data_IF_576910851532
#
_entry.id   IF_576910851532
#
_cell.length_a   1.000
_cell.length_b   1.000
_cell.length_c   1.000
_cell.angle_alpha   90.00
_cell.angle_beta   90.00
_cell.angle_gamma   90.00
#
_symmetry.space_group_name_H-M   'P 1'
#
loop_
_entity.id
_entity.type
_entity.pdbx_description
1 polymer ?
#
# COMPACT_ATOMS: atom_id res chain seq x y z
N UNK A 1 -39.32 5.28 -27.43
CA UNK A 1 -38.87 4.91 -26.42
C UNK A 1 -36.90 4.99 -26.41
N UNK A 2 -36.42 5.85 -26.23
CA UNK A 2 -35.26 6.72 -25.86
C UNK A 2 -34.35 5.87 -24.69
N UNK A 3 -33.08 5.13 -24.73
CA UNK A 3 -32.34 4.61 -23.90
C UNK A 3 -31.44 6.09 -23.65
N UNK A 4 -31.86 6.75 -22.44
CA UNK A 4 -30.41 7.16 -22.26
C UNK A 4 -29.39 6.65 -21.95
N UNK A 5 -28.49 7.49 -22.68
CA UNK A 5 -27.12 7.14 -22.35
C UNK A 5 -25.89 7.80 -21.54
N UNK A 6 -25.96 6.86 -20.40
CA UNK A 6 -24.65 7.56 -19.35
C UNK A 6 -23.29 7.30 -20.07
N UNK A 7 -23.35 8.84 -20.43
CA UNK A 7 -21.57 8.76 -20.80
C UNK A 7 -20.39 9.06 -19.68
N UNK A 8 -19.07 9.06 -20.15
CA UNK A 8 -17.95 8.14 -19.47
C UNK A 8 -17.75 9.13 -18.27
N UNK A 9 -18.36 10.65 -18.41
CA UNK A 9 -18.11 11.79 -17.58
C UNK A 9 -18.57 11.67 -16.26
N UNK A 10 -19.28 10.54 -15.39
CA UNK A 10 -20.32 11.12 -14.72
C UNK A 10 -18.99 10.45 -13.13
N UNK A 11 -18.12 10.30 -13.22
CA UNK A 11 -16.86 10.38 -12.21
C UNK A 11 -15.86 10.90 -11.89
N UNK A 12 -16.80 12.31 -11.44
CA UNK A 12 -16.21 13.18 -10.91
C UNK A 12 -16.72 13.26 -9.16
N UNK A 13 -15.49 12.60 -8.13
CA UNK A 13 -15.83 12.66 -6.68
C UNK A 13 -14.69 13.16 -6.33
N UNK A 14 -14.83 14.39 -5.62
CA UNK A 14 -14.02 14.91 -5.38
C UNK A 14 -13.94 14.68 -3.52
N UNK A 15 -13.31 13.85 -3.20
CA UNK A 15 -12.89 13.79 -1.69
C UNK A 15 -12.31 14.68 -0.62
N UNK A 16 -12.82 16.04 -0.79
CA UNK A 16 -12.53 16.72 0.27
C UNK A 16 -13.40 16.97 1.24
N UNK A 17 -13.35 16.17 2.28
CA UNK A 17 -14.05 16.11 3.71
C UNK A 17 -13.78 17.04 4.78
N UNK A 18 -13.94 18.36 4.91
CA UNK A 18 -13.34 19.25 5.48
C UNK A 18 -14.63 18.66 6.71
N UNK A 19 -13.89 18.29 7.63
CA UNK A 19 -15.22 18.29 8.71
C UNK A 19 -15.02 19.26 9.83
N UNK A 20 -15.07 20.42 9.45
CA UNK A 20 -15.61 21.43 10.93
C UNK A 20 -16.88 20.65 11.50
N UNK A 21 -16.95 20.42 12.75
CA UNK A 21 -18.36 20.89 13.49
C UNK A 21 -18.71 19.61 13.73
N UNK A 22 -18.24 19.04 14.68
CA UNK A 22 -19.55 18.22 16.55
C UNK A 22 -18.41 18.44 17.64
N UNK A 23 -18.55 19.08 18.30
CA UNK A 23 -18.63 19.39 19.66
C UNK A 23 -19.96 18.30 20.07
N UNK A 24 -19.15 17.65 21.48
CA UNK A 24 -19.43 16.68 22.16
C UNK A 24 -20.68 16.07 22.01
N UNK A 25 -20.77 14.40 21.87
CA UNK A 25 -21.89 13.21 22.39
C UNK A 25 -21.18 12.24 22.52
N UNK A 26 -20.94 11.63 23.96
CA UNK A 26 -20.80 10.26 23.89
C UNK A 26 -21.40 9.40 22.86
N UNK A 27 -20.95 9.31 21.75
CA UNK A 27 -21.89 7.85 21.16
C UNK A 27 -21.17 6.67 21.14
N UNK A 28 -21.84 5.30 21.75
CA UNK A 28 -21.51 4.12 22.10
C UNK A 28 -21.27 3.67 20.15
N UNK A 29 -19.70 3.81 19.73
CA UNK A 29 -19.53 3.58 18.38
C UNK A 29 -20.43 1.96 17.80
N UNK A 30 -20.75 2.42 16.80
CA UNK A 30 -21.39 1.31 15.87
C UNK A 30 -19.88 0.03 15.86
N UNK A 31 -20.59 -0.92 15.73
CA UNK A 31 -20.00 -2.01 16.28
C UNK A 31 -19.37 -2.51 14.68
N UNK A 32 -20.19 -2.06 13.45
CA UNK A 32 -19.01 -1.39 12.02
C UNK A 32 -17.54 -0.73 12.14
N UNK A 33 -18.11 0.48 13.01
CA UNK A 33 -16.77 1.80 12.88
C UNK A 33 -15.89 1.13 13.94
N UNK A 34 -16.02 0.35 14.64
CA UNK A 34 -15.25 -0.56 16.03
C UNK A 34 -14.52 -1.57 14.88
N UNK A 35 -15.18 -2.19 13.94
CA UNK A 35 -14.45 -3.33 13.44
C UNK A 35 -13.24 -2.40 12.54
N UNK A 36 -13.92 -1.34 11.61
CA UNK A 36 -12.68 -0.35 10.43
C UNK A 36 -11.80 0.19 11.46
N UNK A 37 -11.88 1.17 12.59
CA UNK A 37 -10.62 1.70 13.69
C UNK A 37 -9.77 0.29 13.93
N UNK A 38 -9.94 -0.81 14.70
CA UNK A 38 -9.14 -2.19 14.75
C UNK A 38 -8.46 -2.55 13.47
N UNK A 39 -9.21 -2.48 12.14
CA UNK A 39 -8.55 -2.48 11.15
C UNK A 39 -7.57 -1.90 10.60
N UNK A 40 -7.50 -0.83 11.11
CA UNK A 40 -6.83 0.82 10.32
C UNK A 40 -5.31 0.82 11.17
N UNK A 41 -4.52 1.23 10.30
CA UNK A 41 -3.48 1.48 11.12
C UNK A 41 -2.60 2.89 11.06
N UNK A 42 -2.25 3.09 12.37
CA UNK A 42 -1.56 4.23 12.08
C UNK A 42 -0.47 4.56 13.21
N UNK A 43 0.70 5.15 12.45
CA UNK A 43 1.77 5.95 12.70
C UNK A 43 1.97 6.85 14.16
N UNK A 44 2.59 6.48 15.32
CA UNK A 44 2.34 7.71 16.54
C UNK A 44 4.38 7.60 16.25
N UNK A 45 4.33 9.53 16.57
CA UNK A 45 5.60 9.60 16.97
C UNK A 45 5.96 9.65 17.94
N UNK A 46 7.24 8.52 18.68
CA UNK A 46 7.93 8.70 19.56
C UNK A 46 8.50 10.03 20.43
N UNK A 47 7.77 10.74 20.86
CA UNK A 47 8.36 12.35 21.47
C UNK A 47 7.70 12.78 22.80
N UNK A 48 7.96 13.34 23.75
CA UNK A 48 7.21 14.15 24.77
C UNK A 48 7.03 12.75 25.87
N UNK A 49 5.44 13.05 25.84
CA UNK A 49 5.31 12.03 26.83
C UNK A 49 4.79 10.80 26.19
N UNK A 50 5.23 10.42 24.85
CA UNK A 50 4.90 9.09 24.65
C UNK A 50 6.27 9.04 23.48
N UNK A 51 8.09 9.24 24.24
CA UNK A 51 8.55 9.24 23.56
C UNK A 51 9.18 7.30 23.82
N UNK A 52 8.43 6.39 24.51
CA UNK A 52 9.01 5.24 24.50
C UNK A 52 7.47 4.27 24.11
N UNK A 53 7.74 3.13 23.32
CA UNK A 53 6.46 2.08 23.19
C UNK A 53 5.97 1.72 24.19
N UNK A 54 6.76 1.90 25.12
CA UNK A 54 6.26 1.44 26.61
C UNK A 54 5.24 2.74 27.20
N UNK A 55 5.34 3.33 27.12
CA UNK A 55 4.80 4.53 26.84
C UNK A 55 3.85 4.95 26.78
N UNK A 56 3.60 4.39 24.79
CA UNK A 56 2.12 4.52 24.02
C UNK A 56 1.34 3.14 25.13
N UNK A 57 2.11 2.01 24.77
CA UNK A 57 1.14 0.67 25.56
C UNK A 57 0.12 1.37 26.89
N UNK A 58 1.13 1.80 27.52
CA UNK A 58 0.60 2.32 29.10
C UNK A 58 -0.64 3.69 28.63
N UNK A 59 -0.13 4.27 27.94
CA UNK A 59 -1.32 5.72 27.03
C UNK A 59 -2.57 4.60 26.41
N UNK A 60 -2.25 3.81 25.94
CA UNK A 60 -3.07 2.76 25.16
C UNK A 60 -4.23 2.04 26.27
N UNK A 61 -3.53 2.11 27.29
CA UNK A 61 -4.25 0.94 28.42
C UNK A 61 -4.46 -0.47 28.10
N UNK A 62 -2.87 -0.95 27.68
CA UNK A 62 -2.37 -2.29 27.16
C UNK A 62 -1.95 -3.09 28.14
N UNK A 63 -1.85 -4.26 27.84
CA UNK A 63 -0.51 -5.14 28.38
C UNK A 63 0.44 -5.27 27.47
N UNK A 64 1.87 -5.31 28.34
CA UNK A 64 2.80 -4.90 27.44
C UNK A 64 3.13 -6.00 26.25
N UNK A 65 2.33 -7.05 26.00
CA UNK A 65 2.44 -7.85 24.88
C UNK A 65 2.11 -7.80 23.57
N UNK A 66 1.88 -6.99 23.22
CA UNK A 66 1.48 -6.17 21.98
C UNK A 66 2.77 -5.29 21.51
N UNK A 67 3.38 -5.86 20.66
CA UNK A 67 3.91 -5.48 19.07
C UNK A 67 5.23 -4.22 19.40
N UNK A 68 6.42 -5.04 20.04
CA UNK A 68 7.75 -3.89 20.58
C UNK A 68 7.90 -3.01 19.63
N UNK A 69 7.54 -2.66 18.38
CA UNK A 69 8.26 -2.45 16.80
C UNK A 69 8.59 -0.78 17.02
N UNK A 70 9.83 -0.22 17.02
CA UNK A 70 10.33 0.72 16.83
C UNK A 70 10.38 0.92 14.88
N UNK A 71 9.88 1.91 14.97
CA UNK A 71 10.35 2.51 12.73
C UNK A 71 10.80 3.25 13.57
N UNK A 72 12.14 3.19 13.13
CA UNK A 72 13.39 4.34 12.62
C UNK A 72 13.16 5.23 11.29
N UNK A 73 13.24 6.29 11.33
CA UNK A 73 12.91 7.31 10.26
C UNK A 73 13.69 8.58 9.96
N UNK A 74 13.86 9.39 9.54
CA UNK A 74 14.62 10.59 8.90
C UNK A 74 13.85 11.56 8.84
N UNK A 75 13.65 13.10 9.02
CA UNK A 75 12.93 13.89 9.02
C UNK A 75 13.61 14.73 7.42
N UNK A 76 13.13 15.43 7.28
CA UNK A 76 13.84 16.26 6.14
C UNK A 76 15.18 17.18 6.12
N UNK A 77 14.53 17.30 7.67
CA UNK A 77 16.75 18.15 7.68
C UNK A 77 17.38 16.65 8.13
N UNK A 78 16.95 15.28 8.18
CA UNK A 78 18.27 14.47 8.46
C UNK A 78 18.34 14.05 9.82
N UNK A 79 17.65 14.70 11.01
CA UNK A 79 17.09 14.43 11.98
C UNK A 79 16.56 12.79 12.58
N UNK A 80 17.22 11.70 13.16
CA UNK A 80 16.37 10.66 13.56
C UNK A 80 15.06 11.17 14.52
N UNK A 81 13.87 10.04 13.99
CA UNK A 81 12.56 10.11 14.25
C UNK A 81 12.57 8.90 14.60
N UNK A 82 11.50 8.44 15.64
CA UNK A 82 11.16 7.28 15.79
C UNK A 82 9.55 7.12 15.71
N UNK A 83 9.19 5.97 15.37
CA UNK A 83 7.54 5.67 15.40
C UNK A 83 7.00 4.47 15.66
N UNK A 84 5.94 4.29 16.59
CA UNK A 84 5.38 2.94 17.03
C UNK A 84 3.95 2.64 15.97
N UNK A 85 3.79 1.49 15.81
CA UNK A 85 3.11 0.92 15.30
C UNK A 85 1.13 1.17 16.13
N UNK A 86 0.37 1.38 15.96
CA UNK A 86 -0.77 1.44 16.57
C UNK A 86 -2.45 1.01 15.86
N UNK A 87 -3.40 0.59 16.28
CA UNK A 87 -4.91 0.62 15.80
C UNK A 87 -5.64 1.61 15.43
N UNK A 88 -6.50 1.66 15.06
CA UNK A 88 -7.64 3.19 15.54
C UNK A 88 -8.28 3.26 16.55
N UNK A 89 -8.28 2.23 17.45
CA UNK A 89 -9.21 2.10 18.65
C UNK A 89 -8.15 2.37 19.62
N UNK A 90 -6.78 2.19 19.70
CA UNK A 90 -5.52 2.77 20.25
C UNK A 90 -5.56 4.49 20.17
N UNK A 91 -5.53 4.94 19.23
CA UNK A 91 -5.37 6.24 19.00
C UNK A 91 -6.32 6.84 19.46
N UNK A 92 -7.81 6.84 19.60
CA UNK A 92 -8.54 7.17 20.30
C UNK A 92 -8.15 7.51 21.59
N UNK A 93 -7.57 6.20 22.11
CA UNK A 93 -7.40 6.41 23.71
C UNK A 93 -6.17 6.45 24.21
N UNK A 94 -4.96 6.92 23.44
CA UNK A 94 -3.97 7.67 23.49
C UNK A 94 -4.49 9.27 23.56
N UNK A 95 -5.01 9.95 22.27
CA UNK A 95 -5.94 10.98 22.22
C UNK A 95 -6.82 11.26 23.41
N UNK A 96 -7.43 10.63 24.46
CA UNK A 96 -8.63 11.11 25.48
C UNK A 96 -7.39 11.16 26.65
N UNK A 97 -6.43 9.89 26.72
CA UNK A 97 -5.34 10.17 27.86
C UNK A 97 -4.67 11.65 28.03
N UNK A 98 -3.67 11.93 26.61
CA UNK A 98 -3.64 13.09 26.57
C UNK A 98 -4.10 14.44 26.73
N UNK A 99 -5.66 14.23 26.72
CA UNK A 99 -6.69 15.52 27.02
C UNK A 99 -7.14 15.26 28.83
N UNK A 100 -6.79 14.00 29.21
CA UNK A 100 -6.72 13.85 30.23
C UNK A 100 -5.66 14.73 31.52
N UNK A 101 -4.60 14.34 30.45
CA UNK A 101 -3.32 14.62 31.07
C UNK A 101 -2.16 15.51 30.24
N UNK A 102 -2.84 17.11 30.51
CA UNK A 102 -2.36 18.01 29.10
C UNK A 102 -0.64 17.89 28.98
N UNK A 103 0.27 18.29 28.38
CA UNK A 103 1.44 18.63 28.65
C UNK A 103 1.19 19.49 27.52
N UNK A 104 2.08 20.41 28.56
CA UNK A 104 2.17 22.30 27.54
C UNK A 104 3.12 21.91 26.37
N UNK A 105 3.04 22.83 25.16
CA UNK A 105 3.74 22.85 24.24
C UNK A 105 4.25 21.46 23.47
N UNK A 106 3.61 20.26 24.08
CA UNK A 106 3.19 18.83 23.16
C UNK A 106 1.99 18.64 22.49
N UNK A 107 2.11 18.40 21.08
CA UNK A 107 1.03 18.00 20.06
C UNK A 107 1.36 16.55 19.55
N UNK A 108 0.54 15.73 19.87
CA UNK A 108 0.90 14.54 19.28
C UNK A 108 0.78 14.55 17.67
N UNK A 109 1.70 13.47 16.88
CA UNK A 109 1.84 13.23 15.72
C UNK A 109 1.58 11.56 15.29
N UNK A 110 0.41 11.52 14.61
CA UNK A 110 -0.07 10.37 14.36
C UNK A 110 -0.11 10.50 12.35
N UNK A 111 0.10 9.70 12.10
CA UNK A 111 -0.17 9.51 10.72
C UNK A 111 -0.70 7.74 9.91
N UNK A 112 -1.76 8.27 9.31
CA UNK A 112 -2.30 7.13 9.16
C UNK A 112 -1.67 5.96 8.06
N UNK A 113 -1.48 5.04 8.70
CA UNK A 113 -0.66 3.96 7.42
C UNK A 113 -1.48 3.61 6.40
N UNK A 114 -1.51 4.41 5.51
CA UNK A 114 -2.33 4.26 4.37
C UNK A 114 -1.79 2.94 3.07
N UNK A 115 -0.64 2.30 3.62
CA UNK A 115 -0.52 1.04 3.01
C UNK A 115 -1.48 0.04 3.39
N UNK A 116 -2.52 0.21 2.02
CA UNK A 116 -3.09 -0.93 1.28
C UNK A 116 -1.57 -2.02 1.01
N UNK A 117 -1.38 -3.39 1.28
CA UNK A 117 -0.80 -4.08 1.13
C UNK A 117 -0.60 -4.38 -0.49
N UNK A 118 0.07 -3.98 -0.92
CA UNK A 118 0.71 -4.00 -2.08
C UNK A 118 1.50 -5.37 -2.55
N UNK A 119 0.47 -6.28 -1.48
CA UNK A 119 0.81 -8.06 -1.77
C UNK A 119 0.77 -8.12 -3.42
N UNK A 120 1.27 -7.88 -4.31
CA UNK A 120 0.84 -8.81 -5.38
C UNK A 120 0.37 -9.85 -5.65
N UNK A 121 -0.47 -10.15 -5.83
CA UNK A 121 -1.33 -11.74 -5.96
C UNK A 121 0.08 -12.16 -6.17
N UNK A 122 0.37 -13.15 -5.59
CA UNK A 122 1.09 -14.78 -6.14
C UNK A 122 1.03 -15.30 -7.14
N UNK A 123 -0.48 -15.41 -7.29
CA UNK A 123 -0.99 -15.76 -8.59
C UNK A 123 -1.53 -14.59 -9.66
N UNK A 124 -1.13 -13.55 -9.73
CA UNK A 124 -0.96 -12.77 -10.95
C UNK A 124 -0.50 -12.88 -12.07
N UNK A 125 -1.03 -12.73 -12.89
CA UNK A 125 -0.13 -12.93 -14.27
C UNK A 125 0.49 -12.11 -14.70
N UNK A 126 1.99 -12.28 -15.48
CA UNK A 126 2.81 -11.87 -16.05
C UNK A 126 2.07 -11.10 -16.94
N UNK A 127 2.64 -9.78 -17.26
CA UNK A 127 1.74 -9.33 -18.56
C UNK A 127 2.39 -10.30 -19.46
N UNK A 128 1.11 -10.33 -20.13
CA UNK A 128 1.04 -11.15 -21.63
C UNK A 128 0.89 -10.38 -23.00
N UNK A 129 1.33 -10.74 -23.47
CA UNK A 129 0.98 -9.39 -24.66
C UNK A 129 -0.06 -10.12 -25.75
N UNK A 130 -0.94 -9.30 -25.86
CA UNK A 130 -1.96 -9.24 -26.92
C UNK A 130 -3.09 -10.26 -25.66
N UNK A 131 -3.28 -10.55 -24.82
CA UNK A 131 -4.63 -11.54 -23.83
C UNK A 131 -4.90 -11.11 -22.32
N UNK A 132 -5.97 -10.46 -22.39
CA UNK A 132 -6.71 -9.96 -21.65
C UNK A 132 -6.88 -11.45 -20.57
N UNK A 133 -6.30 -11.28 -19.92
CA UNK A 133 -6.11 -11.92 -18.67
C UNK A 133 -6.97 -12.44 -18.00
N UNK A 134 -8.19 -11.54 -17.63
CA UNK A 134 -9.07 -11.31 -16.60
C UNK A 134 -10.76 -12.47 -17.43
N UNK A 135 -10.06 -12.61 -18.69
CA UNK A 135 -11.35 -13.52 -18.94
C UNK A 135 -11.39 -15.03 -18.50
N UNK A 136 -12.49 -15.80 -18.30
CA UNK A 136 -12.18 -17.04 -18.23
C UNK A 136 -11.50 -17.61 -18.36
N UNK A 137 -11.64 -18.15 -20.06
CA UNK A 137 -10.63 -18.67 -20.96
C UNK A 137 -8.87 -18.93 -21.02
N UNK A 138 -8.69 -17.42 -20.43
CA UNK A 138 -7.18 -17.50 -20.16
C UNK A 138 -6.72 -17.38 -18.88
N UNK A 139 -7.46 -17.78 -18.02
CA UNK A 139 -6.86 -18.04 -15.89
C UNK A 139 -6.59 -18.78 -16.43
N UNK A 140 -5.09 -19.30 -15.50
CA UNK A 140 -4.55 -20.20 -15.41
C UNK A 140 -5.65 -21.18 -14.72
N UNK A 141 -5.22 -22.82 -14.72
CA UNK A 141 -5.97 -24.03 -13.65
C UNK A 141 -5.78 -22.95 -11.95
N UNK A 142 -6.48 -23.89 -10.90
CA UNK A 142 -6.57 -23.68 -9.73
C UNK A 142 -4.95 -24.00 -9.21
N UNK A 143 -4.32 -25.34 -10.03
CA UNK A 143 -2.63 -25.96 -9.59
C UNK A 143 -2.13 -25.51 -10.09
N UNK A 144 -2.04 -24.31 -11.14
CA UNK A 144 -0.91 -23.56 -12.33
C UNK A 144 -0.49 -22.34 -11.41
N UNK A 145 0.90 -22.51 -11.20
CA UNK A 145 1.80 -21.48 -10.76
C UNK A 145 2.01 -20.12 -11.71
N UNK A 146 1.64 -19.31 -12.25
CA UNK A 146 2.59 -18.49 -13.27
C UNK A 146 4.15 -18.36 -12.94
N UNK A 147 4.99 -18.50 -13.42
CA UNK A 147 6.16 -18.55 -13.77
C UNK A 147 7.20 -17.73 -14.73
N UNK A 148 8.07 -17.36 -14.50
CA UNK A 148 8.81 -17.13 -12.99
C UNK A 148 7.56 -16.30 -11.95
N UNK A 149 7.81 -16.90 -10.72
CA UNK A 149 6.96 -15.93 -9.61
C UNK A 149 8.07 -14.93 -9.18
N UNK A 150 6.99 -14.21 -8.63
CA UNK A 150 7.48 -12.20 -8.24
C UNK A 150 9.00 -12.37 -7.47
N UNK A 151 9.69 -13.55 -6.83
CA UNK A 151 11.13 -13.75 -5.74
C UNK A 151 11.75 -14.96 -7.24
N UNK A 152 11.41 -15.13 -8.49
CA UNK A 152 12.26 -16.01 -9.28
C UNK A 152 12.86 -15.05 -10.65
N UNK A 153 14.28 -15.42 -10.39
CA UNK A 153 15.52 -14.86 -11.57
C UNK A 153 15.89 -15.79 -11.61
N UNK A 154 16.62 -15.64 -13.20
CA UNK A 154 16.42 -14.81 -14.16
C UNK A 154 14.60 -14.85 -14.33
N UNK A 155 14.53 -13.25 -14.86
CA UNK A 155 12.93 -13.17 -15.46
C UNK A 155 13.26 -12.92 -17.09
N UNK A 156 12.64 -13.39 -17.60
CA UNK A 156 12.70 -14.10 -19.09
C UNK A 156 12.00 -12.82 -19.86
N UNK A 157 12.55 -11.84 -20.70
CA UNK A 157 11.83 -10.78 -21.89
C UNK A 157 11.63 -11.38 -23.29
N UNK A 158 10.49 -11.31 -23.43
CA UNK A 158 9.98 -11.64 -24.85
C UNK A 158 10.41 -10.18 -25.65
N UNK A 159 11.33 -9.81 -26.43
CA UNK A 159 11.56 -9.19 -27.16
C UNK A 159 11.17 -8.71 -28.95
N UNK A 160 10.43 -8.24 -29.28
CA UNK A 160 10.24 -7.55 -30.75
C UNK A 160 10.33 -6.32 -31.67
N UNK A 161 10.39 -6.42 -32.54
CA UNK A 161 10.14 -5.15 -33.42
C UNK A 161 11.73 -4.55 -32.88
N UNK A 162 11.85 -3.71 -32.71
CA UNK A 162 13.47 -3.11 -32.78
C UNK A 162 13.82 -3.51 -31.70
N UNK A 163 13.53 -3.79 -30.26
CA UNK A 163 14.56 -4.17 -29.04
C UNK A 163 14.77 -5.76 -29.22
N UNK A 164 14.10 -6.60 -30.74
CA UNK A 164 14.70 -7.59 -30.74
C UNK A 164 16.16 -7.58 -31.49
N UNK A 165 16.59 -6.89 -31.87
CA UNK A 165 18.09 -6.32 -32.18
C UNK A 165 18.77 -6.40 -30.95
N UNK A 166 19.73 -6.81 -30.48
CA UNK A 166 20.35 -7.05 -29.24
C UNK A 166 21.34 -5.77 -29.29
N UNK A 167 21.99 -4.99 -30.61
CA UNK A 167 22.15 -3.40 -30.74
C UNK A 167 21.64 -2.81 -29.62
N UNK A 168 20.25 -2.31 -30.17
CA UNK A 168 19.35 -1.53 -29.54
C UNK A 168 19.66 -1.47 -28.22
N UNK A 169 18.95 -2.90 -27.49
CA UNK A 169 18.86 -3.08 -26.81
C UNK A 169 20.39 -3.16 -25.46
N UNK A 170 21.41 -3.53 -25.96
CA UNK A 170 22.66 -2.94 -25.57
C UNK A 170 22.76 -1.50 -25.01
N UNK A 171 22.18 -0.83 -26.44
CA UNK A 171 22.08 0.59 -26.30
C UNK A 171 21.83 0.99 -24.93
N UNK A 172 20.22 0.54 -24.91
CA UNK A 172 18.60 0.83 -24.10
C UNK A 172 19.02 0.17 -22.49
N UNK A 173 19.91 -0.86 -22.02
CA UNK A 173 20.26 -1.40 -20.63
C UNK A 173 21.46 -1.02 -20.25
N UNK A 174 22.65 -0.73 -21.30
CA UNK A 174 23.55 0.03 -20.76
C UNK A 174 24.87 -0.94 -20.79
N UNK A 175 25.79 -1.01 -21.69
CA UNK A 175 27.01 -1.90 -21.93
C UNK A 175 27.42 -3.10 -20.89
N UNK A 176 26.89 -2.83 -19.18
CA UNK A 176 27.26 -4.02 -18.42
C UNK A 176 26.36 -5.00 -18.36
N UNK A 177 25.16 -5.08 -19.33
CA UNK A 177 23.82 -5.96 -19.68
C UNK A 177 24.36 -7.05 -20.78
N UNK A 178 24.85 -8.03 -19.95
CA UNK A 178 25.31 -9.33 -20.85
C UNK A 178 23.79 -10.17 -21.02
N UNK A 179 22.67 -10.04 -21.46
CA UNK A 179 21.78 -10.78 -21.73
C UNK A 179 21.82 -12.05 -22.58
N UNK A 180 21.35 -13.17 -22.68
CA UNK A 180 21.49 -14.40 -22.98
C UNK A 180 20.39 -14.14 -24.11
N UNK A 181 20.57 -14.01 -25.37
CA UNK A 181 19.57 -14.30 -26.18
C UNK A 181 19.00 -15.67 -26.79
N UNK A 182 17.61 -15.83 -26.75
CA UNK A 182 16.98 -17.36 -27.17
C UNK A 182 15.78 -16.98 -28.13
N UNK A 183 15.49 -17.50 -29.01
CA UNK A 183 14.67 -17.53 -29.92
C UNK A 183 13.57 -18.40 -29.57
N UNK A 184 12.42 -17.85 -29.25
CA UNK A 184 11.14 -17.88 -29.07
C UNK A 184 9.98 -17.71 -29.81
N UNK A 185 8.77 -17.97 -29.63
CA UNK A 185 7.68 -17.74 -29.96
C UNK A 185 6.66 -17.67 -29.09
N UNK A 186 5.76 -16.63 -30.29
CA UNK A 186 4.85 -16.35 -28.71
C UNK A 186 3.79 -16.53 -29.83
N UNK A 187 2.05 -17.32 -29.26
CA UNK A 187 0.89 -17.12 -29.89
C UNK A 187 -0.13 -16.40 -29.39
N UNK A 188 -1.10 -15.25 -30.40
CA UNK A 188 -1.94 -14.30 -30.22
C UNK A 188 -1.51 -13.25 -29.89
N UNK A 189 -0.06 -12.99 -30.06
CA UNK A 189 0.45 -11.60 -29.99
C UNK A 189 -0.03 -11.04 -31.81
N UNK A 190 -0.50 -9.89 -31.48
CA UNK A 190 -1.27 -9.15 -32.88
C UNK A 190 -0.11 -8.09 -33.32
N UNK A 191 0.75 -7.88 -33.79
CA UNK A 191 1.00 -6.52 -34.20
C UNK A 191 0.57 -5.70 -34.69
N UNK A 192 0.14 -4.82 -34.13
CA UNK A 192 -0.34 -3.22 -35.49
C UNK A 192 0.65 -3.04 -35.54
N UNK A 193 1.77 -2.63 -36.58
CA UNK A 193 2.04 -1.43 -37.51
C UNK A 193 1.66 0.12 -37.51
#
# INVERSE_FOLDING_TARGET
MEAEGHGHESYEHSCIRTSRDAINQRQEMNMKEKRRLRASTFLVKLEGPLHSVQAVIQAAGKSSADSTQVLAATDLSGQPSSFSKINGIDKLVIERWLRENPYPGFTPIFIQDLNAPKDLSSTSFHPTLGLGTTLPQYRLGSDEIPRPAQKEYPVWYFFYGTLADPSVLTKLLGSDSQAEYYAAKIRGGALKT
#
